data_IF_081169675186
#
_entry.id   IF_081169675186
#
_cell.length_a   1.000
_cell.length_b   1.000
_cell.length_c   1.000
_cell.angle_alpha   90.00
_cell.angle_beta   90.00
_cell.angle_gamma   90.00
#
_symmetry.space_group_name_H-M   'P 1'
#
loop_
_entity.id
_entity.type
_entity.pdbx_description
1 polymer ?
#
# COMPACT_ATOMS: atom_id res chain seq x y z
N UNK A 1 -27.62 18.99 26.36
CA UNK A 1 -25.96 19.36 26.38
C UNK A 1 -25.05 18.29 27.03
N UNK A 2 -26.11 18.52 28.59
CA UNK A 2 -25.10 17.72 29.68
C UNK A 2 -25.05 16.03 29.49
N UNK A 3 -26.18 15.95 28.73
CA UNK A 3 -26.15 13.76 28.62
C UNK A 3 -24.92 13.50 27.56
N UNK A 4 -25.05 14.63 26.04
CA UNK A 4 -23.83 14.33 25.45
C UNK A 4 -22.46 14.54 25.65
N UNK A 5 -22.19 14.94 26.88
CA UNK A 5 -20.69 15.49 27.45
C UNK A 5 -20.48 13.86 28.07
N UNK A 6 -21.65 13.03 28.80
CA UNK A 6 -21.29 11.95 29.56
C UNK A 6 -21.19 11.10 28.67
N UNK A 7 -21.73 10.80 27.74
CA UNK A 7 -21.18 9.41 26.68
C UNK A 7 -19.76 9.84 25.61
N UNK A 8 -19.39 11.19 25.50
CA UNK A 8 -18.22 11.51 25.57
C UNK A 8 -16.82 11.05 25.98
N UNK A 9 -17.05 11.21 27.74
CA UNK A 9 -16.26 10.97 28.69
C UNK A 9 -16.07 9.44 28.83
N UNK A 10 -16.50 8.21 28.07
CA UNK A 10 -16.49 7.08 27.36
C UNK A 10 -15.36 6.96 26.65
N UNK A 11 -14.85 7.90 26.02
CA UNK A 11 -14.16 7.84 25.02
C UNK A 11 -12.31 7.70 24.64
N UNK A 12 -11.77 7.46 25.73
CA UNK A 12 -10.46 7.33 26.42
C UNK A 12 -10.12 6.02 27.59
N UNK A 13 -9.51 5.23 27.62
CA UNK A 13 -8.74 4.33 26.87
C UNK A 13 -9.93 2.60 26.67
N UNK A 14 -10.39 2.47 26.00
CA UNK A 14 -10.59 0.92 26.12
C UNK A 14 -9.29 0.43 24.78
N UNK A 15 -9.09 -0.49 24.53
CA UNK A 15 -8.34 -1.32 24.06
C UNK A 15 -8.51 -1.69 22.63
N UNK A 16 -9.95 -0.85 22.46
CA UNK A 16 -10.80 -0.71 20.68
C UNK A 16 -10.18 1.08 20.31
N UNK A 17 -10.10 1.40 20.38
CA UNK A 17 -9.51 2.88 20.57
C UNK A 17 -8.12 3.01 19.72
N UNK A 18 -7.23 1.89 20.16
CA UNK A 18 -5.39 2.11 19.78
C UNK A 18 -5.27 1.71 18.39
N UNK A 19 -6.57 0.69 17.95
CA UNK A 19 -5.98 0.02 16.61
C UNK A 19 -6.48 1.11 15.26
N UNK A 20 -6.77 1.75 15.38
CA UNK A 20 -6.97 3.17 14.04
C UNK A 20 -6.16 4.06 14.07
N UNK A 21 -5.58 4.91 15.56
CA UNK A 21 -4.78 5.12 15.41
C UNK A 21 -3.56 4.93 14.94
N UNK A 22 -3.04 3.67 15.95
CA UNK A 22 -1.58 2.30 15.30
C UNK A 22 -1.52 2.74 13.89
N UNK A 23 -2.80 2.07 13.11
CA UNK A 23 -3.21 2.38 11.82
C UNK A 23 -2.66 3.45 10.95
N UNK A 24 -3.15 4.61 11.60
CA UNK A 24 -2.69 6.03 10.86
C UNK A 24 -1.12 6.42 11.30
N UNK A 25 -0.87 6.27 12.22
CA UNK A 25 0.26 6.38 12.45
C UNK A 25 1.60 5.61 11.37
N UNK A 26 1.22 4.32 11.63
CA UNK A 26 1.98 3.59 10.26
C UNK A 26 2.04 3.86 9.44
N UNK A 27 0.79 4.33 8.95
CA UNK A 27 0.47 4.97 7.40
C UNK A 27 1.36 6.24 7.57
N UNK A 28 1.42 7.38 8.48
CA UNK A 28 1.74 8.49 8.32
C UNK A 28 3.61 8.26 8.49
N UNK A 29 4.42 7.57 9.33
CA UNK A 29 5.67 7.27 9.62
C UNK A 29 6.04 7.11 8.65
N UNK A 30 5.71 5.53 7.58
CA UNK A 30 5.67 5.50 5.92
C UNK A 30 6.10 6.42 5.17
N UNK A 31 4.67 7.36 5.25
CA UNK A 31 4.73 8.24 4.00
C UNK A 31 5.80 9.36 4.36
N UNK A 32 5.79 9.72 5.77
CA UNK A 32 6.88 10.35 5.92
C UNK A 32 8.32 10.20 5.69
N UNK A 33 8.79 9.10 5.72
CA UNK A 33 9.59 8.51 5.73
C UNK A 33 10.12 8.56 4.08
N UNK A 34 9.27 8.05 3.31
CA UNK A 34 9.14 8.25 1.86
C UNK A 34 9.70 9.53 1.49
N UNK A 35 8.93 10.49 1.88
CA UNK A 35 8.88 11.73 1.77
C UNK A 35 10.44 12.18 1.83
N UNK A 36 10.83 12.27 3.05
CA UNK A 36 12.32 12.35 3.62
C UNK A 36 13.01 11.58 2.88
N UNK A 37 13.19 10.33 2.52
CA UNK A 37 13.78 9.86 1.42
C UNK A 37 14.40 10.77 0.13
N UNK A 38 13.42 11.07 -0.68
CA UNK A 38 12.76 11.76 -1.44
C UNK A 38 13.69 13.38 -1.14
N UNK A 39 13.79 13.72 -0.18
CA UNK A 39 13.76 15.14 -0.07
C UNK A 39 15.49 15.30 0.29
N UNK A 40 15.92 13.94 1.17
CA UNK A 40 17.64 13.72 1.71
C UNK A 40 18.34 13.41 0.39
N UNK A 41 17.84 12.98 -1.01
CA UNK A 41 18.48 13.02 -2.48
C UNK A 41 18.80 14.54 -3.06
N UNK A 42 17.78 15.26 -2.57
CA UNK A 42 18.02 16.74 -3.17
C UNK A 42 19.57 17.63 -2.14
N UNK A 43 19.35 17.55 -1.07
CA UNK A 43 20.51 17.67 -0.30
C UNK A 43 21.23 17.42 -0.21
N UNK A 44 21.56 15.34 -0.54
CA UNK A 44 22.67 14.67 0.14
C UNK A 44 23.85 15.06 -1.14
N UNK A 45 23.78 16.14 -2.09
CA UNK A 45 24.80 16.81 -2.86
C UNK A 45 24.78 17.74 -3.27
N UNK A 46 23.44 18.86 -2.70
CA UNK A 46 23.18 20.00 -2.85
C UNK A 46 23.82 21.35 -2.02
N UNK A 47 24.70 21.06 -1.38
CA UNK A 47 25.54 21.58 -0.26
C UNK A 47 26.64 22.61 -0.85
N UNK A 48 26.77 24.16 -0.48
CA UNK A 48 27.24 24.76 -1.46
C UNK A 48 29.01 24.36 -1.82
N UNK A 49 29.36 24.70 -2.52
CA UNK A 49 30.71 24.03 -3.39
C UNK A 49 31.57 24.85 -2.10
N UNK A 50 31.58 25.75 -1.62
CA UNK A 50 32.71 26.49 -0.92
C UNK A 50 33.24 25.88 0.49
N UNK A 51 32.86 25.01 1.46
CA UNK A 51 32.81 24.31 2.59
C UNK A 51 32.84 22.98 2.61
N UNK A 52 33.60 22.33 1.62
CA UNK A 52 34.33 21.16 2.18
C UNK A 52 35.64 21.86 2.27
N UNK A 53 35.92 21.92 2.96
CA UNK A 53 37.43 22.51 3.96
C UNK A 53 37.72 20.99 4.24
N UNK A 54 38.68 20.22 3.29
CA UNK A 54 40.25 19.61 3.79
C UNK A 54 39.31 18.23 5.04
N UNK A 55 39.21 17.11 4.36
CA UNK A 55 39.77 16.12 4.87
C UNK A 55 39.72 14.73 3.46
N UNK A 56 41.27 14.72 3.11
CA UNK A 56 41.39 13.62 1.98
C UNK A 56 41.36 13.46 0.70
N UNK A 57 41.64 14.18 -0.31
CA UNK A 57 41.77 14.44 -1.55
C UNK A 57 42.90 12.79 -2.01
N UNK A 58 41.87 12.14 -2.49
CA UNK A 58 42.30 10.95 -3.45
C UNK A 58 41.04 10.87 -4.33
N UNK A 59 41.33 10.95 -5.71
CA UNK A 59 40.88 10.78 -6.43
C UNK A 59 39.32 11.41 -7.55
N UNK A 60 38.93 12.16 -8.70
CA UNK A 60 38.39 12.59 -9.42
C UNK A 60 36.58 12.88 -9.14
N UNK A 61 36.46 11.89 -8.10
CA UNK A 61 35.15 10.84 -7.70
C UNK A 61 33.96 12.41 -7.80
N UNK A 62 34.30 13.82 -7.24
CA UNK A 62 33.36 14.52 -7.14
C UNK A 62 32.64 15.19 -7.81
N UNK A 63 33.36 15.25 -9.12
CA UNK A 63 32.84 15.99 -10.36
C UNK A 63 31.57 14.72 -10.65
N UNK A 64 31.78 13.52 -11.45
CA UNK A 64 30.99 12.63 -11.26
C UNK A 64 29.65 12.48 -9.97
N UNK A 65 29.78 12.60 -9.19
CA UNK A 65 28.79 12.39 -8.16
C UNK A 65 27.92 13.61 -8.22
N UNK A 66 28.15 14.89 -9.09
CA UNK A 66 27.19 16.15 -9.62
C UNK A 66 26.53 15.58 -10.54
N UNK A 67 27.07 14.95 -11.27
CA UNK A 67 26.49 14.88 -12.87
C UNK A 67 25.68 13.46 -13.05
N UNK A 68 25.47 13.10 -11.95
CA UNK A 68 24.95 12.08 -11.75
C UNK A 68 23.89 11.93 -10.61
N UNK A 69 23.79 13.32 -9.53
CA UNK A 69 22.72 13.28 -8.74
C UNK A 69 21.40 13.71 -9.48
N UNK A 70 21.16 14.06 -10.76
CA UNK A 70 19.71 13.84 -11.59
C UNK A 70 19.67 12.79 -11.33
N UNK A 71 20.37 11.86 -11.68
CA UNK A 71 19.85 10.10 -12.46
C UNK A 71 19.33 9.59 -10.66
N UNK A 72 19.93 9.76 -9.65
CA UNK A 72 19.58 9.46 -8.16
C UNK A 72 18.59 9.92 -7.69
N UNK A 73 18.24 11.25 -8.23
CA UNK A 73 16.59 11.58 -7.62
C UNK A 73 15.74 11.61 -8.84
N UNK A 74 16.06 11.10 -10.05
CA UNK A 74 15.29 10.22 -10.67
C UNK A 74 14.70 9.50 -9.86
N UNK A 75 15.41 8.11 -9.96
CA UNK A 75 15.18 6.81 -9.31
C UNK A 75 14.73 7.17 -7.98
N UNK A 76 14.63 7.87 -7.16
CA UNK A 76 14.01 8.23 -5.87
C UNK A 76 12.86 8.78 -5.75
N UNK A 77 11.78 9.31 -6.69
CA UNK A 77 11.12 9.68 -7.21
C UNK A 77 10.47 8.73 -7.61
N UNK A 78 10.86 7.96 -8.99
CA UNK A 78 10.36 6.47 -9.29
C UNK A 78 9.94 5.88 -8.05
N UNK A 79 11.16 5.37 -7.26
CA UNK A 79 10.72 4.62 -5.91
C UNK A 79 9.54 5.47 -5.46
N UNK A 80 9.30 6.67 -4.81
CA UNK A 80 8.49 7.11 -4.33
C UNK A 80 6.94 6.65 -4.86
N UNK A 81 6.75 6.77 -6.17
CA UNK A 81 5.77 6.38 -7.01
C UNK A 81 5.12 4.90 -7.01
N UNK A 82 6.25 3.99 -7.43
CA UNK A 82 6.36 2.50 -6.57
C UNK A 82 5.51 2.89 -5.32
N UNK A 83 5.77 3.02 -4.00
CA UNK A 83 5.26 2.89 -2.66
C UNK A 83 3.73 3.78 -2.57
N UNK A 84 3.35 4.66 -3.10
CA UNK A 84 2.45 5.43 -3.06
C UNK A 84 1.33 4.65 -2.81
N UNK A 85 0.92 3.70 -4.36
CA UNK A 85 -0.20 2.36 -4.41
C UNK A 85 -0.42 1.73 -2.91
N UNK A 86 0.74 0.97 -2.32
CA UNK A 86 0.63 0.11 -1.11
C UNK A 86 0.42 1.29 -0.11
N UNK A 87 1.04 2.63 0.10
CA UNK A 87 0.78 3.23 1.40
C UNK A 87 -0.76 3.43 1.25
N UNK A 88 -1.48 4.10 -0.42
CA UNK A 88 -2.70 4.36 -0.14
C UNK A 88 -3.90 3.42 0.19
N UNK A 89 -3.49 2.27 0.10
CA UNK A 89 -4.05 0.85 0.45
C UNK A 89 -4.05 1.02 2.10
N UNK A 90 -2.79 1.11 2.43
CA UNK A 90 -2.68 1.15 4.12
C UNK A 90 -3.54 1.90 4.61
N UNK A 91 -3.42 3.09 4.40
CA UNK A 91 -4.14 4.50 4.53
C UNK A 91 -6.12 4.19 4.60
N UNK A 92 -6.33 3.83 3.48
CA UNK A 92 -7.37 3.51 2.81
C UNK A 92 -8.00 2.21 4.18
N UNK A 93 -7.56 1.41 4.72
CA UNK A 93 -7.93 0.40 5.75
C UNK A 93 -7.69 0.85 6.81
N UNK A 94 -6.97 1.76 7.42
CA UNK A 94 -6.93 2.82 8.50
C UNK A 94 -8.13 3.29 8.74
N UNK A 95 -8.64 4.11 7.46
CA UNK A 95 -9.83 4.67 7.77
C UNK A 95 -10.79 4.10 7.95
N UNK A 96 -10.75 2.86 7.01
CA UNK A 96 -12.37 1.87 7.37
C UNK A 96 -12.59 1.69 8.41
N UNK A 97 -11.40 1.18 9.47
CA UNK A 97 -11.37 0.79 10.65
C UNK A 97 -12.03 1.55 12.04
N UNK A 98 -11.38 2.71 11.19
CA UNK A 98 -11.95 4.31 12.19
C UNK A 98 -13.60 4.07 11.75
N UNK A 99 -14.65 4.08 10.34
CA UNK A 99 -15.55 4.66 10.49
C UNK A 99 -16.60 3.20 10.70
N UNK A 100 -15.97 1.69 10.70
CA UNK A 100 -16.98 0.86 11.07
C UNK A 100 -17.35 0.80 12.51
N UNK A 101 -16.23 0.81 13.32
CA UNK A 101 -16.80 1.28 14.88
C UNK A 101 -17.49 1.92 15.11
N UNK A 102 -17.88 2.95 14.33
CA UNK A 102 -19.39 4.27 14.57
C UNK A 102 -20.65 3.96 14.48
N UNK A 103 -20.57 3.13 13.26
CA UNK A 103 -22.18 2.44 12.81
C UNK A 103 -22.91 2.10 13.93
N UNK A 104 -22.85 1.65 14.95
CA UNK A 104 -23.64 1.20 16.53
C UNK A 104 -23.92 2.29 17.10
N UNK A 105 -23.06 3.38 17.25
CA UNK A 105 -23.20 4.25 18.13
C UNK A 105 -23.92 5.08 17.63
N UNK A 106 -23.75 5.43 16.03
CA UNK A 106 -24.57 6.07 15.33
C UNK A 106 -26.04 5.63 15.43
N UNK A 107 -26.56 4.59 15.18
CA UNK A 107 -27.74 4.05 15.20
C UNK A 107 -28.47 3.85 16.61
N UNK A 108 -27.82 4.51 17.41
CA UNK A 108 -28.50 4.90 18.94
C UNK A 108 -28.71 5.98 18.73
N UNK A 109 -27.72 6.89 18.50
CA UNK A 109 -28.04 8.33 18.30
C UNK A 109 -29.39 8.53 17.20
N UNK A 110 -29.23 7.93 16.46
CA UNK A 110 -30.48 8.17 15.45
C UNK A 110 -31.75 7.97 16.17
N UNK A 111 -31.71 6.41 16.25
CA UNK A 111 -32.73 6.35 17.36
C UNK A 111 -33.45 7.34 18.80
N UNK A 112 -32.19 8.19 18.95
CA UNK A 112 -32.57 9.49 19.95
C UNK A 112 -33.08 10.57 18.81
N UNK A 113 -33.10 10.07 17.92
CA UNK A 113 -33.40 11.96 17.22
C UNK A 113 -32.87 12.78 16.73
N UNK A 114 -31.64 12.18 16.61
CA UNK A 114 -29.93 13.10 16.01
C UNK A 114 -30.49 13.99 14.55
N UNK A 115 -29.78 14.79 14.22
CA UNK A 115 -30.03 15.01 12.86
C UNK A 115 -28.55 14.75 12.19
N UNK A 116 -29.21 14.15 11.08
CA UNK A 116 -28.17 13.49 9.79
C UNK A 116 -26.93 14.54 9.60
N UNK A 117 -27.57 16.06 10.01
CA UNK A 117 -25.60 17.20 9.97
C UNK A 117 -24.65 17.11 11.26
N UNK A 118 -25.58 16.76 12.66
CA UNK A 118 -24.50 17.16 13.84
C UNK A 118 -24.06 15.64 13.46
N UNK A 119 -24.73 13.98 13.09
CA UNK A 119 -24.19 12.74 13.21
C UNK A 119 -22.86 12.89 11.99
N UNK A 120 -23.02 13.62 10.91
CA UNK A 120 -21.80 14.27 9.90
C UNK A 120 -20.55 14.74 10.76
N UNK A 121 -20.74 15.74 10.98
CA UNK A 121 -20.10 16.56 11.95
C UNK A 121 -19.60 15.81 13.19
N UNK A 122 -19.60 15.24 13.81
CA UNK A 122 -19.48 14.19 15.17
C UNK A 122 -18.72 13.48 14.94
N UNK A 123 -18.99 12.47 13.77
CA UNK A 123 -17.87 11.39 12.68
C UNK A 123 -16.85 12.18 12.11
N UNK A 124 -17.04 12.94 11.43
CA UNK A 124 -16.04 13.44 11.10
C UNK A 124 -14.57 13.87 11.82
N UNK A 125 -15.53 14.85 13.06
CA UNK A 125 -14.39 15.35 13.93
C UNK A 125 -13.50 14.19 14.74
N UNK A 126 -14.32 13.05 15.12
CA UNK A 126 -13.23 11.87 15.56
C UNK A 126 -12.82 11.05 14.86
N UNK A 127 -12.93 11.24 13.46
CA UNK A 127 -12.17 10.88 12.20
C UNK A 127 -10.44 11.62 12.67
N UNK A 128 -10.56 12.95 12.17
CA UNK A 128 -9.80 13.81 12.42
C UNK A 128 -8.53 13.94 13.57
N UNK A 129 -9.37 13.94 14.57
CA UNK A 129 -8.63 13.16 16.09
C UNK A 129 -8.22 12.20 16.20
N UNK A 130 -8.70 10.84 15.33
CA UNK A 130 -7.57 9.97 15.50
C UNK A 130 -6.53 9.78 14.45
N UNK A 131 -6.90 10.39 13.64
CA UNK A 131 -5.72 10.87 12.42
C UNK A 131 -4.27 11.73 13.05
N UNK A 132 -5.27 12.76 13.59
CA UNK A 132 -4.67 14.05 14.30
C UNK A 132 -3.24 12.98 15.32
N UNK A 133 -3.71 12.33 16.41
CA UNK A 133 -2.83 11.67 17.25
C UNK A 133 -2.30 10.86 16.51
N UNK A 134 -2.57 10.05 15.50
CA UNK A 134 -2.00 8.66 14.92
C UNK A 134 -0.95 9.23 13.99
N UNK A 135 -0.97 10.58 12.92
CA UNK A 135 0.20 11.62 13.02
C UNK A 135 1.02 11.77 13.75
N UNK A 136 0.64 12.11 14.29
CA UNK A 136 2.08 13.08 15.97
C UNK A 136 2.93 11.50 16.51
N UNK A 137 1.82 10.59 16.39
CA UNK A 137 2.68 8.84 16.85
C UNK A 137 3.46 8.82 15.41
N UNK A 138 3.21 8.96 14.53
CA UNK A 138 3.96 8.83 13.11
C UNK A 138 4.92 9.61 13.00
N UNK A 139 4.79 10.73 13.12
CA UNK A 139 6.24 11.49 12.89
C UNK A 139 7.15 11.25 13.92
N UNK A 140 7.05 10.70 15.45
CA UNK A 140 7.87 10.22 16.11
C UNK A 140 8.18 9.24 15.82
N UNK A 141 7.31 7.94 15.48
CA UNK A 141 8.43 6.56 15.00
C UNK A 141 8.79 6.74 13.17
N UNK A 142 8.72 7.91 12.65
CA UNK A 142 9.83 8.56 11.30
C UNK A 142 10.86 9.41 11.82
N UNK A 143 10.79 10.26 13.39
CA UNK A 143 12.29 10.60 13.23
C UNK A 143 13.27 9.45 14.49
N UNK A 144 12.55 8.22 14.49
CA UNK A 144 13.10 7.04 14.80
C UNK A 144 13.64 6.40 14.03
N UNK A 145 13.16 5.93 12.91
CA UNK A 145 13.49 5.33 11.46
C UNK A 145 14.23 6.21 11.14
N UNK A 146 14.32 7.71 10.64
CA UNK A 146 15.36 7.91 10.16
C UNK A 146 16.69 7.93 10.51
N UNK A 147 17.16 7.58 11.45
CA UNK A 147 18.47 7.29 12.31
C UNK A 147 18.73 5.94 11.36
N UNK A 148 18.49 4.83 11.25
CA UNK A 148 19.24 3.51 10.01
C UNK A 148 18.77 3.52 8.79
N UNK A 149 17.69 4.27 8.30
CA UNK A 149 17.31 4.79 7.13
C UNK A 149 18.92 6.23 6.65
N UNK A 150 18.97 6.80 7.28
CA UNK A 150 20.32 7.48 7.29
C UNK A 150 21.61 7.15 7.24
N UNK A 151 21.87 5.98 8.12
CA UNK A 151 23.24 5.50 7.96
C UNK A 151 23.52 4.50 6.54
N UNK A 152 22.07 4.66 5.30
CA UNK A 152 21.98 4.38 3.88
C UNK A 152 23.64 4.77 3.27
N UNK A 153 24.53 3.85 2.70
CA UNK A 153 25.44 4.79 1.99
C UNK A 153 25.25 4.50 0.78
N UNK A 154 25.34 5.62 -0.15
CA UNK A 154 25.38 5.72 -1.84
C UNK A 154 26.44 6.13 -2.20
N UNK A 155 26.79 5.55 -3.18
CA UNK A 155 28.41 6.20 -3.68
C UNK A 155 29.31 6.23 -2.52
N UNK A 156 29.57 5.16 -1.37
CA UNK A 156 29.96 5.01 -0.67
C UNK A 156 29.75 6.13 0.43
N UNK A 157 28.93 7.25 0.30
CA UNK A 157 29.05 8.64 1.20
C UNK A 157 27.59 8.54 2.20
N UNK A 158 27.54 8.25 3.09
CA UNK A 158 25.94 8.28 3.66
C UNK A 158 25.11 9.21 3.39
N UNK A 159 23.77 8.88 3.61
CA UNK A 159 23.19 9.66 3.14
C UNK A 159 22.95 10.93 3.77
N UNK A 160 22.79 10.58 5.67
CA UNK A 160 22.99 11.84 6.60
C UNK A 160 21.85 11.63 7.24
N UNK A 161 21.45 11.27 8.08
CA UNK A 161 20.31 11.55 9.15
C UNK A 161 19.61 12.71 8.86
N UNK A 162 20.06 14.06 9.00
CA UNK A 162 20.27 15.05 8.64
C UNK A 162 19.29 15.89 7.42
N UNK A 163 19.85 15.36 6.41
CA UNK A 163 19.27 15.60 5.07
C UNK A 163 17.94 14.89 5.24
N UNK A 164 17.77 13.08 5.34
CA UNK A 164 16.37 12.90 5.89
C UNK A 164 15.67 13.73 6.63
N UNK A 165 15.78 14.49 7.36
CA UNK A 165 14.94 15.57 8.03
C UNK A 165 13.82 16.76 7.51
N UNK A 166 12.75 15.99 7.52
CA UNK A 166 11.51 17.11 6.41
C UNK A 166 12.01 18.47 7.15
N UNK A 167 11.90 19.77 6.24
CA UNK A 167 11.74 20.51 6.41
C UNK A 167 10.34 20.91 7.33
N UNK A 168 9.73 21.95 8.26
CA UNK A 168 8.45 22.02 9.38
C UNK A 168 7.35 21.77 8.32
N UNK A 169 7.29 22.63 7.21
CA UNK A 169 6.27 23.05 6.28
C UNK A 169 5.88 21.95 5.56
N UNK A 170 7.16 20.98 5.05
CA UNK A 170 6.56 19.75 4.01
C UNK A 170 5.76 18.90 4.82
N UNK A 171 6.41 18.50 6.38
CA UNK A 171 5.46 17.55 7.64
C UNK A 171 4.18 18.07 8.00
N UNK A 172 3.85 19.56 7.88
CA UNK A 172 3.01 20.22 8.04
C UNK A 172 1.57 20.01 6.90
N UNK A 173 2.29 19.99 5.50
CA UNK A 173 1.52 19.86 4.26
C UNK A 173 0.97 17.98 4.61
N UNK A 174 1.99 17.12 4.81
CA UNK A 174 1.59 15.67 4.78
C UNK A 174 0.36 15.30 5.87
N UNK A 175 0.70 16.00 7.19
CA UNK A 175 -0.28 15.91 8.27
C UNK A 175 -1.51 16.53 7.81
N UNK A 176 -1.24 17.47 7.10
CA UNK A 176 -3.03 18.29 6.62
C UNK A 176 -3.62 17.37 5.38
N UNK A 177 -2.94 17.04 4.44
CA UNK A 177 -3.55 15.58 3.81
C UNK A 177 -3.68 14.56 4.87
N UNK A 178 -3.10 13.67 5.43
CA UNK A 178 -3.78 12.73 5.98
C UNK A 178 -4.82 13.17 6.93
N UNK A 179 -5.28 14.02 7.37
CA UNK A 179 -6.62 14.52 7.86
C UNK A 179 -7.61 14.94 6.79
N UNK A 180 -7.32 15.65 6.04
CA UNK A 180 -8.33 15.47 4.63
C UNK A 180 -8.57 14.18 4.02
N UNK A 181 -8.01 13.23 4.08
CA UNK A 181 -8.04 12.00 3.81
C UNK A 181 -8.69 11.32 4.80
N UNK A 182 -8.54 11.30 6.15
CA UNK A 182 -9.44 10.88 7.23
C UNK A 182 -10.69 11.79 7.11
N UNK A 183 -10.98 12.76 6.91
CA UNK A 183 -12.22 13.54 6.95
C UNK A 183 -13.31 13.23 5.97
N UNK A 184 -12.65 13.45 4.47
CA UNK A 184 -12.90 12.65 3.38
C UNK A 184 -13.74 10.99 3.23
N UNK A 185 -12.46 10.03 3.90
CA UNK A 185 -13.20 8.68 4.08
C UNK A 185 -13.92 8.68 5.08
N UNK A 186 -14.55 9.59 6.08
CA UNK A 186 -15.44 9.73 7.12
C UNK A 186 -16.72 10.13 6.68
N UNK A 187 -16.64 11.31 5.75
CA UNK A 187 -17.76 11.81 4.65
C UNK A 187 -18.41 10.35 3.79
N UNK A 188 -17.48 9.81 3.31
CA UNK A 188 -17.64 8.61 2.17
C UNK A 188 -18.39 7.26 2.95
N UNK A 189 -18.10 6.89 4.40
CA UNK A 189 -18.94 6.11 4.97
C UNK A 189 -20.02 6.13 5.43
N UNK A 190 -20.61 7.81 5.82
CA UNK A 190 -22.06 7.95 5.94
C UNK A 190 -23.02 7.98 5.06
N UNK A 191 -22.05 8.48 3.30
CA UNK A 191 -23.03 8.79 2.71
C UNK A 191 -23.90 7.51 1.76
N UNK A 192 -23.55 6.38 2.32
CA UNK A 192 -23.79 4.85 2.10
C UNK A 192 -25.19 4.78 3.17
N UNK A 193 -24.99 4.98 4.19
CA UNK A 193 -26.20 5.12 5.18
C UNK A 193 -27.32 6.19 5.51
N UNK A 194 -27.04 7.42 4.59
CA UNK A 194 -27.64 8.32 4.16
C UNK A 194 -29.20 7.75 3.03
N UNK A 195 -28.55 6.62 2.10
CA UNK A 195 -29.47 6.38 0.90
C UNK A 195 -30.42 5.74 0.93
N UNK A 196 -30.86 4.62 1.72
CA UNK A 196 -32.58 4.08 2.40
C UNK A 196 -32.65 3.61 3.62
N UNK A 197 -33.01 4.05 4.64
CA UNK A 197 -33.64 3.01 5.74
C UNK A 197 -34.30 2.04 5.39
N UNK A 198 -34.69 1.30 4.50
CA UNK A 198 -35.21 0.12 3.86
C UNK A 198 -34.83 -0.88 3.57
N UNK A 199 -33.01 -0.08 2.86
CA UNK A 199 -32.25 -1.26 2.78
C UNK A 199 -31.40 -2.61 3.68
N UNK A 200 -31.86 -1.42 4.81
CA UNK A 200 -30.90 -2.54 6.07
C UNK A 200 -32.19 -3.52 6.51
N UNK A 201 -33.71 -3.30 6.31
CA UNK A 201 -34.77 -4.08 6.34
C UNK A 201 -34.53 -5.69 5.22
N UNK A 202 -34.31 -5.08 4.30
CA UNK A 202 -34.53 -5.79 2.83
C UNK A 202 -33.40 -6.36 2.31
N UNK A 203 -32.10 -6.62 3.15
CA UNK A 203 -30.62 -6.77 2.66
C UNK A 203 -30.57 -6.85 1.09
N UNK A 204 -31.50 -5.50 0.26
CA UNK A 204 -31.53 -5.85 -1.56
C UNK A 204 -29.87 -5.49 -1.73
N UNK A 205 -29.21 -5.24 -1.33
CA UNK A 205 -28.07 -4.96 -2.23
C UNK A 205 -27.51 -5.54 -3.00
N UNK A 206 -27.92 -5.80 -4.51
CA UNK A 206 -27.63 -7.06 -5.24
C UNK A 206 -26.35 -6.40 -5.27
N UNK A 207 -25.35 -7.62 -5.34
CA UNK A 207 -23.75 -7.45 -5.61
C UNK A 207 -23.70 -6.88 -6.83
N UNK A 208 -23.03 -5.65 -7.25
CA UNK A 208 -22.96 -5.57 -8.68
C UNK A 208 -21.64 -5.23 -8.95
N UNK A 209 -20.94 -6.29 -9.73
CA UNK A 209 -19.57 -6.52 -9.85
C UNK A 209 -18.62 -5.59 -10.31
N UNK A 210 -19.37 -4.62 -10.15
CA UNK A 210 -18.83 -2.99 -10.45
C UNK A 210 -17.73 -2.65 -12.05
N UNK A 211 -19.08 -3.16 -12.85
CA UNK A 211 -18.60 -3.05 -14.44
C UNK A 211 -18.14 -1.64 -14.41
N UNK A 212 -18.60 -0.31 -13.40
CA UNK A 212 -17.91 1.04 -13.75
C UNK A 212 -16.48 0.93 -13.23
N UNK A 213 -15.95 0.38 -12.38
CA UNK A 213 -14.69 0.39 -11.64
C UNK A 213 -13.98 -0.76 -13.36
N UNK A 214 -14.71 -1.91 -13.34
CA UNK A 214 -13.79 -2.43 -14.81
C UNK A 214 -13.90 -1.77 -15.58
N UNK A 215 -14.88 -0.66 -16.53
CA UNK A 215 -14.42 -0.53 -17.86
C UNK A 215 -13.56 1.18 -16.89
N UNK A 216 -13.46 1.61 -16.11
CA UNK A 216 -12.69 2.74 -15.34
C UNK A 216 -11.05 1.93 -15.34
N UNK A 217 -11.02 1.22 -14.29
CA UNK A 217 -9.48 0.48 -14.74
C UNK A 217 -9.33 0.20 -15.78
N UNK A 218 -9.78 -0.51 -16.81
CA UNK A 218 -9.72 -0.92 -18.24
C UNK A 218 -8.90 0.68 -18.72
N UNK A 219 -9.73 1.53 -18.78
CA UNK A 219 -9.23 2.80 -19.44
C UNK A 219 -8.16 3.16 -18.46
N UNK A 220 -7.86 2.94 -17.30
CA UNK A 220 -6.37 3.48 -16.82
C UNK A 220 -5.58 2.27 -17.19
N UNK A 221 -5.63 1.45 -17.57
CA UNK A 221 -4.45 0.38 -17.84
C UNK A 221 -4.24 1.08 -18.96
N UNK A 222 -5.41 0.96 -20.01
CA UNK A 222 -4.72 1.14 -21.60
C UNK A 222 -4.20 2.44 -21.22
N UNK A 223 -4.44 3.80 -20.72
CA UNK A 223 -3.70 4.79 -20.43
C UNK A 223 -2.52 4.61 -19.89
N UNK A 224 -2.44 3.81 -19.18
CA UNK A 224 -0.68 3.30 -18.11
C UNK A 224 0.02 2.61 -19.30
N UNK A 225 -0.45 1.76 -20.57
CA UNK A 225 0.04 1.40 -21.22
C UNK A 225 0.83 2.61 -22.54
N UNK A 226 0.30 2.97 -22.73
CA UNK A 226 -0.03 3.97 -23.94
C UNK A 226 1.08 4.95 -23.28
N UNK A 227 1.02 5.92 -22.09
CA UNK A 227 2.40 6.53 -21.06
C UNK A 227 3.63 5.61 -21.49
N UNK A 228 4.05 4.09 -20.67
CA UNK A 228 5.12 3.38 -21.02
C UNK A 228 5.73 3.51 -22.24
N UNK A 229 4.48 3.51 -23.50
CA UNK A 229 5.28 3.60 -25.02
C UNK A 229 5.77 4.69 -25.17
N UNK A 230 5.14 5.69 -24.47
CA UNK A 230 5.10 7.15 -24.81
C UNK A 230 6.49 7.69 -24.55
N UNK A 231 7.07 7.12 -23.36
CA UNK A 231 8.18 7.20 -21.99
C UNK A 231 9.30 6.46 -22.78
N UNK A 232 8.98 5.46 -23.63
CA UNK A 232 10.58 4.94 -24.60
C UNK A 232 10.64 6.07 -25.60
N UNK A 233 9.78 6.61 -26.02
CA UNK A 233 9.82 7.08 -27.42
C UNK A 233 10.62 8.83 -27.02
N UNK A 234 10.06 9.66 -26.25
CA UNK A 234 10.70 10.68 -25.61
C UNK A 234 12.01 10.27 -24.69
N UNK A 235 12.44 9.41 -23.94
CA UNK A 235 13.72 9.32 -23.90
C UNK A 235 14.36 9.37 -24.79
N UNK A 236 14.49 8.37 -26.30
CA UNK A 236 14.96 8.60 -27.49
C UNK A 236 15.71 10.01 -27.84
N UNK A 237 14.44 10.62 -27.32
CA UNK A 237 14.18 12.11 -28.01
C UNK A 237 15.01 13.33 -27.34
N UNK A 238 14.88 13.02 -25.69
CA UNK A 238 15.64 13.66 -24.71
C UNK A 238 17.00 13.47 -24.52
N UNK A 239 17.77 12.05 -25.19
CA UNK A 239 18.89 11.78 -24.73
C UNK A 239 20.02 13.18 -26.04
N UNK A 240 18.88 13.17 -26.99
CA UNK A 240 19.49 14.24 -27.70
C UNK A 240 19.76 15.47 -27.46
N UNK A 241 18.95 15.88 -26.22
CA UNK A 241 18.85 17.34 -25.84
C UNK A 241 18.96 17.71 -24.07
N UNK A 242 19.82 16.76 -23.42
CA UNK A 242 20.34 16.81 -22.21
C UNK A 242 21.40 18.23 -21.96
N UNK A 243 21.21 19.32 -22.30
CA UNK A 243 22.22 20.36 -22.53
C UNK A 243 21.53 21.38 -21.26
N UNK A 244 20.11 21.65 -21.20
CA UNK A 244 20.36 23.37 -20.75
C UNK A 244 19.42 22.95 -19.52
N UNK A 245 18.66 22.31 -18.95
CA UNK A 245 17.94 22.21 -17.54
C UNK A 245 17.80 20.91 -16.94
N UNK A 246 19.04 20.32 -16.05
CA UNK A 246 18.87 19.58 -15.49
C UNK A 246 18.10 18.88 -14.41
N UNK A 247 17.55 19.85 -14.06
CA UNK A 247 16.32 19.38 -12.53
C UNK A 247 14.93 19.25 -13.28
N UNK A 248 14.37 19.73 -14.50
CA UNK A 248 13.29 20.12 -14.71
C UNK A 248 12.74 18.83 -16.26
N UNK A 249 14.61 18.30 -16.67
CA UNK A 249 14.28 17.10 -17.32
C UNK A 249 14.33 15.97 -16.16
N UNK A 250 14.96 16.24 -15.15
CA UNK A 250 14.43 14.87 -13.91
C UNK A 250 13.22 14.63 -13.85
N UNK A 251 12.35 15.91 -13.37
CA UNK A 251 11.25 15.94 -12.60
C UNK A 251 9.83 15.54 -13.94
N UNK A 252 10.13 15.85 -15.13
CA UNK A 252 9.62 15.35 -16.36
C UNK A 252 10.13 14.16 -16.26
N UNK A 253 11.23 13.33 -16.41
CA UNK A 253 11.31 11.81 -16.36
C UNK A 253 11.13 11.15 -15.34
N UNK A 254 11.00 11.66 -14.19
CA UNK A 254 10.72 10.90 -13.02
C UNK A 254 9.05 10.71 -13.36
N UNK A 255 8.35 11.88 -13.79
CA UNK A 255 7.00 12.11 -13.60
C UNK A 255 6.48 11.05 -15.16
N UNK A 256 7.02 10.87 -16.04
CA UNK A 256 6.99 9.98 -17.42
C UNK A 256 7.53 8.61 -16.65
N UNK A 257 7.91 8.07 -16.18
CA UNK A 257 8.47 6.33 -15.61
C UNK A 257 7.26 6.26 -14.65
N UNK A 258 7.15 7.51 -13.68
CA UNK A 258 6.33 6.92 -12.60
C UNK A 258 4.71 6.94 -12.52
N UNK A 259 4.38 8.13 -13.63
CA UNK A 259 2.95 7.97 -13.93
C UNK A 259 2.41 6.80 -14.31
N UNK A 260 2.90 6.16 -15.60
CA UNK A 260 2.17 4.97 -16.06
C UNK A 260 2.51 3.91 -15.26
N UNK A 261 3.65 3.75 -14.62
CA UNK A 261 3.46 2.89 -13.68
C UNK A 261 2.29 3.02 -12.61
N UNK A 262 1.97 3.94 -11.91
CA UNK A 262 0.73 4.54 -10.83
C UNK A 262 -0.90 4.10 -10.98
N UNK A 263 -0.34 4.42 -11.97
CA UNK A 263 -2.35 4.31 -13.50
C UNK A 263 -2.42 3.08 -13.26
N UNK A 264 -0.87 2.10 -13.98
CA UNK A 264 -1.45 0.50 -13.96
C UNK A 264 -2.07 0.03 -12.79
N UNK A 265 -0.63 0.03 -11.43
CA UNK A 265 -0.93 0.21 -10.45
C UNK A 265 -2.34 -0.09 -9.71
N UNK A 266 -3.37 1.34 -10.12
CA UNK A 266 -4.29 1.95 -9.99
C UNK A 266 -5.67 0.81 -10.22
N UNK A 267 -5.27 0.86 -11.91
CA UNK A 267 -6.09 -0.23 -12.54
C UNK A 267 -6.41 -1.29 -12.20
N UNK A 268 -5.01 -1.95 -11.49
CA UNK A 268 -4.73 -3.53 -11.05
C UNK A 268 -5.88 -3.60 -9.77
N UNK A 269 -5.84 -2.47 -8.76
CA UNK A 269 -6.61 -2.06 -7.86
C UNK A 269 -7.82 -1.41 -8.34
N UNK A 270 -9.16 -1.18 -9.13
CA UNK A 270 -10.22 -0.95 -9.68
C UNK A 270 -10.11 -2.09 -10.06
N UNK A 271 -9.63 -3.09 -10.87
CA UNK A 271 -10.10 -4.48 -11.60
C UNK A 271 -9.82 -5.40 -10.57
N UNK A 272 -9.13 -5.21 -9.81
CA UNK A 272 -9.31 -6.62 -8.35
C UNK A 272 -10.62 -6.86 -7.59
N UNK A 273 -11.49 -5.97 -8.00
CA UNK A 273 -12.56 -6.70 -7.06
C UNK A 273 -13.77 -7.47 -8.17
N UNK A 274 -13.58 -6.81 -9.50
CA UNK A 274 -14.45 -7.36 -10.51
C UNK A 274 -13.89 -9.00 -10.45
N UNK A 275 -12.74 -8.99 -10.68
CA UNK A 275 -11.48 -10.49 -11.04
C UNK A 275 -11.73 -11.55 -10.03
N UNK A 276 -11.88 -11.10 -8.69
CA UNK A 276 -11.95 -12.02 -7.53
C UNK A 276 -13.60 -12.52 -7.42
N UNK A 277 -14.32 -11.61 -7.84
CA UNK A 277 -15.96 -11.88 -8.28
C UNK A 277 -16.46 -12.76 -9.15
N UNK A 278 -15.60 -12.29 -10.26
CA UNK A 278 -15.66 -13.14 -11.58
C UNK A 278 -14.81 -14.73 -11.31
N UNK A 279 -13.77 -14.60 -10.55
CA UNK A 279 -13.10 -15.73 -10.21
C UNK A 279 -13.74 -16.80 -9.29
N UNK A 280 -14.30 -16.46 -8.02
CA UNK A 280 -15.29 -17.02 -7.22
C UNK A 280 -16.48 -17.57 -7.87
N UNK A 281 -17.02 -16.46 -8.73
CA UNK A 281 -18.22 -17.07 -9.56
C UNK A 281 -17.91 -18.75 -10.44
N UNK A 282 -16.72 -18.79 -11.02
CA UNK A 282 -16.34 -19.81 -11.70
C UNK A 282 -16.16 -20.99 -10.35
N UNK A 283 -15.16 -20.63 -9.62
CA UNK A 283 -15.00 -21.55 -8.48
C UNK A 283 -16.05 -22.19 -7.53
N UNK A 284 -17.67 -21.32 -7.55
CA UNK A 284 -18.79 -22.01 -6.98
C UNK A 284 -19.49 -23.13 -7.77
N UNK A 285 -19.57 -22.73 -9.12
CA UNK A 285 -19.69 -23.73 -10.00
C UNK A 285 -18.92 -24.99 -9.88
N UNK A 286 -17.50 -24.90 -9.68
CA UNK A 286 -17.00 -26.59 -9.70
C UNK A 286 -16.47 -26.96 -8.27
N UNK A 287 -16.93 -26.37 -7.52
CA UNK A 287 -16.76 -26.94 -5.82
C UNK A 287 -17.31 -28.24 -5.89
N UNK A 288 -16.80 -29.10 -5.08
CA UNK A 288 -17.29 -30.27 -4.65
C UNK A 288 -16.74 -30.03 -3.51
N UNK A 289 -16.80 -30.04 -2.60
CA UNK A 289 -16.85 -29.74 -0.97
C UNK A 289 -17.51 -28.84 -0.53
N UNK A 290 -18.14 -28.82 0.65
CA UNK A 290 -18.77 -28.03 1.60
C UNK A 290 -18.02 -26.59 2.19
N UNK A 291 -16.93 -26.93 2.39
CA UNK A 291 -15.58 -26.10 2.58
C UNK A 291 -15.97 -24.93 1.93
N UNK A 292 -15.07 -25.52 0.58
CA UNK A 292 -14.76 -24.96 -1.09
C UNK A 292 -16.37 -23.70 -1.31
N UNK A 293 -17.08 -24.37 -1.60
CA UNK A 293 -18.90 -24.11 -1.33
C UNK A 293 -19.10 -22.48 -0.32
N UNK A 294 -18.71 -23.16 0.75
CA UNK A 294 -19.12 -21.98 1.82
C UNK A 294 -17.94 -20.68 1.41
N UNK A 295 -16.83 -21.11 1.53
CA UNK A 295 -15.82 -20.21 1.25
C UNK A 295 -16.00 -19.20 0.05
N UNK A 296 -16.29 -19.93 -1.34
CA UNK A 296 -16.39 -18.96 -2.41
C UNK A 296 -17.92 -17.91 -2.61
N UNK A 297 -19.11 -18.95 -1.51
CA UNK A 297 -19.99 -18.22 -1.54
C UNK A 297 -20.29 -16.42 -0.66
N UNK A 298 -18.75 -17.18 0.21
CA UNK A 298 -18.68 -15.86 1.50
C UNK A 298 -17.70 -14.90 0.32
N UNK A 299 -17.14 -14.99 -0.77
CA UNK A 299 -16.33 -14.26 -1.33
C UNK A 299 -17.38 -13.25 -2.30
N UNK A 300 -18.79 -14.01 -2.35
CA UNK A 300 -19.81 -13.40 -3.92
C UNK A 300 -20.50 -12.37 -3.25
N UNK A 301 -20.35 -12.57 -1.94
CA UNK A 301 -21.11 -11.59 -0.79
C UNK A 301 -20.40 -10.45 -0.99
N UNK A 302 -19.80 -10.23 -1.05
CA UNK A 302 -18.91 -8.71 -1.19
C UNK A 302 -17.00 -9.08 -1.89
N UNK A 303 -17.05 -9.42 -3.52
CA UNK A 303 -16.20 -9.05 -4.13
C UNK A 303 -14.91 -8.78 -3.86
N UNK A 304 -15.40 -6.79 -3.83
CA UNK A 304 -14.59 -6.18 -3.25
C UNK A 304 -13.80 -5.94 -1.91
N UNK A 305 -14.93 -6.23 -1.23
CA UNK A 305 -14.32 -6.50 0.30
C UNK A 305 -12.90 -7.27 0.38
N UNK A 306 -12.91 -9.25 -0.14
CA UNK A 306 -11.72 -9.99 -0.40
C UNK A 306 -10.89 -9.33 -1.09
N UNK A 307 -10.91 -8.68 -2.55
CA UNK A 307 -9.81 -7.99 -3.00
C UNK A 307 -9.21 -7.15 -2.04
N UNK A 308 -9.94 -5.92 -1.34
CA UNK A 308 -8.73 -5.56 -0.18
C UNK A 308 -8.66 -6.21 0.75
N UNK A 309 -8.47 -7.29 1.20
CA UNK A 309 -8.19 -7.60 2.04
C UNK A 309 -6.48 -8.66 1.51
N UNK A 310 -6.41 -8.73 -0.10
CA UNK A 310 -5.20 -8.91 -0.76
C UNK A 310 -4.36 -8.04 -1.69
N UNK A 311 -5.10 -7.13 -1.66
CA UNK A 311 -4.54 -6.12 -2.63
C UNK A 311 -3.27 -5.41 -2.66
N UNK A 312 -3.01 -5.81 -1.04
CA UNK A 312 -1.25 -4.76 -1.12
C UNK A 312 -0.63 -6.37 -1.69
N UNK A 313 -1.10 -7.39 -1.35
CA UNK A 313 0.01 -8.40 -1.77
C UNK A 313 0.32 -8.54 -3.51
N UNK A 314 -0.70 -7.97 -3.87
CA UNK A 314 -1.08 -7.58 -5.36
C UNK A 314 0.14 -6.59 -5.65
N UNK A 315 0.13 -5.03 -5.51
CA UNK A 315 0.93 -3.99 -5.40
C UNK A 315 2.35 -4.61 -4.95
N UNK A 316 2.58 -5.20 -4.15
CA UNK A 316 4.25 -5.76 -4.18
C UNK A 316 4.21 -6.93 -4.74
N UNK A 317 3.69 -7.65 -5.43
CA UNK A 317 3.91 -8.92 -6.26
C UNK A 317 4.34 -8.02 -7.87
N UNK A 318 3.65 -7.05 -7.93
CA UNK A 318 3.24 -5.95 -9.20
C UNK A 318 5.00 -5.46 -9.15
N UNK A 319 5.27 -4.79 -8.11
CA UNK A 319 6.40 -4.15 -7.81
C UNK A 319 7.63 -5.43 -7.94
N UNK A 320 7.40 -5.90 -7.56
CA UNK A 320 8.79 -7.38 -7.07
C UNK A 320 8.52 -7.93 -9.00
N UNK A 321 7.65 -7.84 -9.74
CA UNK A 321 7.34 -8.61 -10.95
C UNK A 321 7.96 -7.82 -12.08
N UNK A 322 8.02 -6.43 -11.67
CA UNK A 322 8.84 -5.13 -12.31
C UNK A 322 10.02 -5.30 -12.37
N UNK A 323 10.75 -5.36 -10.98
CA UNK A 323 11.90 -5.09 -10.53
C UNK A 323 12.14 -6.64 -10.94
N UNK A 324 12.11 -7.59 -11.18
CA UNK A 324 12.67 -9.15 -11.50
C UNK A 324 13.53 -8.62 -12.41
N UNK A 325 13.27 -8.41 -13.48
CA UNK A 325 14.41 -8.03 -14.84
C UNK A 325 15.09 -7.50 -14.55
N UNK A 326 15.31 -5.61 -14.01
CA UNK A 326 16.23 -4.99 -13.55
C UNK A 326 17.59 -6.13 -12.76
N UNK A 327 17.12 -6.49 -11.98
CA UNK A 327 18.29 -6.91 -11.28
C UNK A 327 19.31 -8.12 -11.98
N UNK A 328 18.11 -8.83 -13.20
CA UNK A 328 18.87 -9.61 -13.89
C UNK A 328 19.64 -8.57 -14.94
N UNK A 329 19.23 -7.49 -15.52
CA UNK A 329 20.64 -6.54 -16.36
C UNK A 329 21.37 -6.63 -15.52
N UNK A 330 21.21 -5.61 -14.05
CA UNK A 330 22.16 -5.64 -13.44
C UNK A 330 23.72 -6.60 -13.24
N UNK A 331 22.95 -7.96 -13.05
CA UNK A 331 23.88 -8.69 -12.91
C UNK A 331 24.61 -9.79 -13.86
N UNK A 332 23.32 -9.43 -14.99
CA UNK A 332 24.87 -9.73 -16.48
C UNK A 332 25.77 -8.53 -17.01
N UNK A 333 25.91 -7.67 -16.55
CA UNK A 333 26.30 -6.15 -16.93
C UNK A 333 28.16 -6.60 -16.74
N UNK A 334 28.69 -7.60 -17.06
CA UNK A 334 30.21 -8.30 -16.52
C UNK A 334 31.10 -7.28 -17.45
N UNK A 335 32.23 -7.23 -16.97
CA UNK A 335 33.09 -6.08 -16.94
C UNK A 335 33.28 -4.79 -16.30
N UNK A 336 32.52 -3.78 -15.67
CA UNK A 336 32.54 -3.38 -14.85
C UNK A 336 33.77 -3.13 -13.80
N UNK A 337 35.06 -2.02 -14.31
CA UNK A 337 36.16 -1.75 -13.47
C UNK A 337 35.39 -1.49 -12.19
N UNK A 338 36.47 -2.70 -11.04
CA UNK A 338 35.99 -1.96 -9.42
C UNK A 338 36.33 -0.74 -9.23
N UNK A 339 35.56 0.33 -8.49
CA UNK A 339 35.72 1.68 -8.15
C UNK A 339 35.17 2.67 -9.14
N UNK A 340 34.55 2.40 -10.43
CA UNK A 340 34.43 2.99 -11.61
C UNK A 340 32.93 3.65 -10.99
N UNK A 341 32.43 4.48 -11.71
CA UNK A 341 31.38 5.58 -11.19
C UNK A 341 30.12 4.18 -11.53
N UNK A 342 30.48 3.25 -12.48
CA UNK A 342 29.25 2.94 -12.99
C UNK A 342 29.02 1.49 -11.86
N UNK A 343 30.06 1.05 -11.33
CA UNK A 343 29.82 0.17 -10.24
C UNK A 343 29.25 0.48 -9.03
N UNK A 344 29.65 1.41 -8.48
CA UNK A 344 28.78 2.54 -7.40
C UNK A 344 27.44 2.70 -8.07
N UNK A 345 26.90 2.80 -8.91
CA UNK A 345 25.98 3.46 -9.82
C UNK A 345 25.28 1.51 -9.52
N UNK A 346 25.42 0.55 -9.96
CA UNK A 346 25.20 -0.63 -10.11
C UNK A 346 24.71 -0.80 -8.35
N UNK A 347 25.70 -0.75 -7.55
CA UNK A 347 25.58 -1.25 -6.31
C UNK A 347 24.56 -0.61 -5.61
N UNK A 348 24.60 0.70 -5.58
CA UNK A 348 23.44 1.79 -5.01
C UNK A 348 22.09 1.14 -5.88
N UNK A 349 22.08 1.04 -6.90
CA UNK A 349 21.04 0.90 -7.47
C UNK A 349 20.05 -1.04 -6.67
N UNK A 350 20.87 -1.46 -6.74
CA UNK A 350 20.58 -3.18 -6.24
C UNK A 350 20.11 -2.85 -4.58
N UNK A 351 20.71 -1.85 -3.56
CA UNK A 351 20.38 -1.50 -2.43
C UNK A 351 19.43 -0.57 -2.33
N UNK A 352 19.17 0.42 -3.52
CA UNK A 352 17.79 1.02 -3.83
C UNK A 352 16.42 -0.10 -3.77
N UNK A 353 17.01 -1.03 -5.03
CA UNK A 353 15.39 -1.77 -5.18
C UNK A 353 15.27 -2.83 -3.49
N UNK A 354 16.05 -2.96 -2.84
CA UNK A 354 15.92 -4.02 -1.56
C UNK A 354 15.52 -3.22 -1.03
N UNK A 355 15.47 -2.05 -0.55
CA UNK A 355 14.99 -1.12 0.01
C UNK A 355 13.61 -0.90 -0.40
N UNK A 356 12.97 -0.75 -1.57
CA UNK A 356 11.87 -0.51 -1.76
C UNK A 356 10.52 -1.68 -1.53
N UNK A 357 11.80 -2.98 -2.15
CA UNK A 357 11.12 -4.07 -1.72
C UNK A 357 10.82 -4.24 -0.21
N UNK A 358 12.05 -4.02 1.12
CA UNK A 358 11.38 -4.44 2.35
C UNK A 358 10.56 -3.22 2.56
N UNK A 359 10.18 -1.98 1.89
CA UNK A 359 9.38 -0.80 2.48
C UNK A 359 8.10 -1.33 1.81
N UNK A 360 7.90 -1.89 1.14
CA UNK A 360 6.69 -2.33 -0.21
C UNK A 360 6.01 -4.00 0.58
N UNK A 361 6.54 -4.74 0.88
CA UNK A 361 6.55 -5.98 2.24
C UNK A 361 6.34 -5.34 3.23
N UNK A 362 6.66 -4.57 4.28
CA UNK A 362 6.29 -3.89 5.57
C UNK A 362 5.02 -3.31 5.20
N UNK A 363 4.44 -2.82 4.27
CA UNK A 363 3.09 -2.37 3.89
C UNK A 363 2.07 -3.16 3.61
N UNK A 364 2.66 -4.57 2.88
CA UNK A 364 1.55 -5.29 3.02
C UNK A 364 1.70 -6.44 4.19
N UNK A 365 2.29 -6.38 5.21
CA UNK A 365 2.31 -6.75 6.41
C UNK A 365 1.77 -5.80 7.44
N UNK A 366 1.84 -4.71 7.32
CA UNK A 366 0.79 -3.48 8.30
C UNK A 366 -0.69 -4.13 7.72
N UNK A 367 -0.52 -3.77 6.16
CA UNK A 367 -2.11 -3.98 5.72
C UNK A 367 -2.83 -4.91 5.85
N UNK A 368 -2.15 -6.54 5.71
CA UNK A 368 -2.79 -7.90 5.86
C UNK A 368 -3.09 -7.64 7.69
N UNK A 369 -2.25 -7.24 8.69
CA UNK A 369 -2.17 -7.68 10.35
C UNK A 369 -3.37 -6.34 10.59
N UNK A 370 -3.64 -5.07 9.65
CA UNK A 370 -4.99 -4.50 10.18
C UNK A 370 -6.52 -5.07 9.56
N UNK A 371 -6.26 -5.26 8.26
CA UNK A 371 -7.81 -6.09 7.89
C UNK A 371 -7.86 -7.30 8.24
N UNK A 372 -6.94 -8.56 8.42
CA UNK A 372 -7.04 -9.55 9.51
C UNK A 372 -7.75 -9.18 10.95
N UNK A 373 -7.47 -8.13 11.62
CA UNK A 373 -8.34 -7.85 12.71
C UNK A 373 -9.13 -7.14 12.63
N UNK A 374 -9.46 -6.57 11.47
CA UNK A 374 -10.94 -6.02 11.32
C UNK A 374 -11.69 -7.34 10.65
N UNK A 375 -11.53 -8.03 10.56
CA UNK A 375 -12.26 -9.51 9.88
C UNK A 375 -12.72 -10.06 10.93
N UNK A 376 -11.69 -10.59 12.14
CA UNK A 376 -11.85 -10.99 13.07
C UNK A 376 -13.37 -10.19 14.33
N UNK A 377 -13.01 -8.85 14.30
CA UNK A 377 -13.74 -8.06 15.38
C UNK A 377 -15.69 -8.59 14.39
N UNK A 378 -15.16 -8.52 12.68
CA UNK A 378 -16.67 -8.46 11.73
C UNK A 378 -17.55 -9.86 12.34
N UNK A 379 -16.02 -10.90 11.89
CA UNK A 379 -16.60 -11.98 11.49
C UNK A 379 -17.20 -12.72 13.44
N UNK A 380 -16.78 -12.28 14.38
CA UNK A 380 -16.87 -13.69 15.25
C UNK A 380 -18.12 -13.67 15.57
N UNK A 381 -19.53 -12.86 16.10
CA UNK A 381 -20.57 -13.55 15.63
C UNK A 381 -21.07 -14.69 14.84
N UNK A 382 -20.98 -14.42 13.75
CA UNK A 382 -20.75 -15.27 12.84
C UNK A 382 -20.23 -16.54 12.78
N UNK A 383 -19.35 -17.32 12.94
CA UNK A 383 -18.10 -17.87 13.25
C UNK A 383 -19.09 -18.81 14.76
N UNK A 384 -19.85 -17.76 15.83
CA UNK A 384 -20.21 -18.42 16.60
C UNK A 384 -21.46 -18.96 16.18
N UNK A 385 -22.26 -18.20 16.01
CA UNK A 385 -23.73 -18.85 15.52
C UNK A 385 -23.64 -20.53 14.77
N UNK A 386 -22.58 -20.14 13.77
CA UNK A 386 -22.39 -21.26 13.09
C UNK A 386 -21.97 -22.84 13.35
N UNK A 387 -21.13 -22.68 14.65
CA UNK A 387 -20.43 -23.64 15.67
C UNK A 387 -21.68 -23.65 16.60
N UNK A 388 -22.33 -23.14 16.99
CA UNK A 388 -23.68 -22.97 17.52
C UNK A 388 -24.86 -24.02 17.23
N UNK A 389 -24.52 -23.84 15.90
CA UNK A 389 -25.72 -24.79 14.52
C UNK A 389 -25.06 -26.31 14.27
N UNK A 390 -23.72 -26.64 14.65
CA UNK A 390 -23.38 -27.75 15.15
C UNK A 390 -22.38 -28.22 13.59
N UNK A 391 -21.65 -26.90 13.30
CA UNK A 391 -20.95 -27.19 12.19
C UNK A 391 -19.67 -27.44 12.63
N UNK A 392 -19.08 -28.52 12.28
CA UNK A 392 -17.38 -28.81 12.44
C UNK A 392 -16.66 -28.09 11.89
N UNK A 393 -15.57 -27.86 13.56
CA UNK A 393 -14.56 -26.68 13.57
C UNK A 393 -13.82 -26.71 12.07
N UNK A 394 -13.14 -27.98 11.64
CA UNK A 394 -12.31 -28.25 10.64
C UNK A 394 -12.58 -27.48 9.10
N UNK A 395 -14.05 -27.57 9.12
CA UNK A 395 -14.77 -27.16 7.99
C UNK A 395 -14.58 -25.76 7.79
N UNK A 396 -14.71 -24.82 9.61
CA UNK A 396 -14.41 -23.81 9.27
C UNK A 396 -13.64 -23.18 9.01
N UNK A 397 -12.31 -23.88 9.45
CA UNK A 397 -10.61 -23.44 9.12
C UNK A 397 -10.69 -23.72 8.04
N UNK A 398 -10.74 -24.68 7.44
CA UNK A 398 -10.34 -25.32 5.84
C UNK A 398 -11.21 -24.03 5.42
N UNK A 399 -12.51 -23.99 5.50
CA UNK A 399 -13.19 -22.67 4.51
C UNK A 399 -12.45 -21.34 4.48
N UNK A 400 -12.23 -20.94 5.80
CA UNK A 400 -11.31 -19.35 5.87
C UNK A 400 -9.63 -19.43 5.38
N UNK A 401 -9.24 -20.98 5.15
CA UNK A 401 -7.99 -20.40 4.81
C UNK A 401 -8.10 -20.80 2.58
N UNK A 402 -9.20 -21.21 2.18
CA UNK A 402 -9.66 -21.43 0.60
C UNK A 402 -9.97 -19.57 0.58
N UNK A 403 -11.03 -18.70 1.62
CA UNK A 403 -10.83 -17.70 1.36
C UNK A 403 -10.17 -16.41 1.20
N UNK A 404 -8.96 -16.75 2.06
CA UNK A 404 -7.54 -16.14 1.72
C UNK A 404 -6.79 -16.35 0.74
N UNK A 405 -6.45 -18.03 0.66
CA UNK A 405 -5.45 -18.06 -0.11
C UNK A 405 -5.61 -18.23 -1.81
N UNK A 406 -7.45 -18.73 -1.94
CA UNK A 406 -8.08 -18.58 -3.18
C UNK A 406 -7.74 -17.10 -4.18
N UNK A 407 -8.12 -15.92 -3.48
CA UNK A 407 -7.71 -14.58 -3.75
C UNK A 407 -6.20 -14.18 -4.21
N UNK A 408 -5.40 -14.53 -2.67
CA UNK A 408 -4.29 -14.17 -2.84
C UNK A 408 -3.26 -14.73 -3.93
N UNK A 409 -3.53 -15.69 -4.55
CA UNK A 409 -2.73 -16.59 -5.96
C UNK A 409 -2.98 -16.21 -6.78
N UNK A 410 -4.65 -15.93 -7.15
CA UNK A 410 -4.82 -15.31 -8.27
C UNK A 410 -4.25 -14.34 -8.25
N UNK A 411 -4.31 -12.90 -7.65
CA UNK A 411 -4.38 -11.38 -7.43
C UNK A 411 -2.62 -11.23 -7.85
N UNK A 412 -2.12 -12.01 -7.20
CA UNK A 412 -0.14 -12.21 -7.34
C UNK A 412 -0.44 -12.60 -8.65
N UNK A 413 -0.83 -13.59 -9.34
CA UNK A 413 -0.80 -14.04 -10.79
C UNK A 413 -1.23 -12.73 -11.59
N UNK A 414 -2.55 -12.21 -11.60
CA UNK A 414 -2.84 -11.44 -12.53
C UNK A 414 -1.81 -9.96 -12.41
N UNK A 415 -1.40 -9.74 -10.91
CA UNK A 415 -0.27 -8.45 -10.90
C UNK A 415 1.03 -8.95 -11.86
N UNK A 416 1.60 -10.03 -11.86
CA UNK A 416 3.01 -10.50 -12.26
C UNK A 416 2.21 -10.63 -14.08
N UNK A 417 1.08 -10.88 -14.81
CA UNK A 417 0.78 -10.64 -15.72
C UNK A 417 0.68 -9.44 -16.02
N UNK A 418 0.56 -8.16 -15.25
CA UNK A 418 0.35 -6.94 -16.26
C UNK A 418 1.68 -6.37 -15.78
N UNK A 419 2.59 -6.38 -14.65
CA UNK A 419 3.72 -5.64 -14.46
C UNK A 419 4.92 -6.35 -15.47
N UNK A 420 4.97 -7.12 -16.07
CA UNK A 420 5.73 -8.16 -16.89
C UNK A 420 5.68 -7.28 -18.42
N UNK A 421 4.76 -7.37 -18.91
CA UNK A 421 4.48 -6.44 -20.12
C UNK A 421 4.72 -5.18 -20.05
N UNK A 422 4.32 -4.49 -19.29
CA UNK A 422 4.56 -2.96 -18.74
C UNK A 422 6.30 -2.89 -18.65
N UNK A 423 6.84 -3.99 -17.89
CA UNK A 423 8.28 -3.60 -18.13
C UNK A 423 9.02 -4.09 -19.55
N UNK A 424 8.57 -5.13 -20.21
CA UNK A 424 9.05 -5.40 -21.50
C UNK A 424 9.09 -3.79 -22.29
N UNK A 425 7.80 -3.10 -21.87
CA UNK A 425 7.05 -2.15 -22.61
C UNK A 425 8.14 -0.96 -22.67
N UNK A 426 8.91 -0.35 -21.52
CA UNK A 426 9.56 0.70 -20.89
C UNK A 426 11.11 0.49 -21.07
N UNK A 427 11.40 -0.74 -20.72
CA UNK A 427 12.84 -1.48 -20.45
C UNK A 427 13.16 -2.62 -21.62
N UNK A 428 12.47 -3.13 -22.30
CA UNK A 428 12.43 -4.60 -22.86
C UNK A 428 13.62 -4.74 -24.28
N UNK A 429 14.30 -3.67 -24.58
CA UNK A 429 15.22 -3.48 -25.40
C UNK A 429 16.56 -4.25 -24.98
N UNK A 430 16.62 -4.09 -23.56
CA UNK A 430 17.66 -4.91 -22.40
C UNK A 430 17.33 -6.08 -22.07
N UNK A 431 16.36 -6.98 -22.66
CA UNK A 431 16.53 -7.94 -21.65
C UNK A 431 17.13 -9.07 -22.54
N UNK A 432 18.29 -9.51 -21.53
CA UNK A 432 18.84 -10.71 -21.58
C UNK A 432 18.12 -12.14 -21.24
N UNK A 433 18.64 -13.52 -21.98
CA UNK A 433 17.93 -14.73 -21.54
C UNK A 433 18.53 -14.79 -20.24
N UNK A 434 19.72 -14.53 -19.73
CA UNK A 434 19.67 -14.66 -17.83
C UNK A 434 18.53 -13.73 -17.12
N UNK A 435 18.50 -12.82 -17.95
CA UNK A 435 17.50 -11.61 -16.65
C UNK A 435 15.91 -12.66 -16.93
N UNK A 436 15.52 -13.30 -17.75
CA UNK A 436 14.17 -13.75 -17.61
C UNK A 436 14.33 -14.72 -16.56
N UNK A 437 15.19 -15.60 -16.39
CA UNK A 437 15.61 -16.41 -15.21
C UNK A 437 15.69 -15.65 -13.88
N UNK A 438 16.20 -14.44 -13.65
CA UNK A 438 16.04 -13.69 -12.12
C UNK A 438 14.92 -13.16 -12.05
N UNK A 439 13.94 -12.60 -13.56
CA UNK A 439 12.57 -12.09 -13.47
C UNK A 439 11.82 -13.51 -12.61
N UNK A 440 11.64 -14.41 -13.34
CA UNK A 440 10.99 -15.51 -12.54
C UNK A 440 11.52 -16.10 -11.24
N UNK A 441 12.40 -16.10 -10.97
CA UNK A 441 12.99 -15.99 -9.39
C UNK A 441 12.29 -15.43 -8.65
N UNK A 442 12.52 -14.03 -8.85
CA UNK A 442 12.40 -12.73 -8.34
C UNK A 442 10.69 -12.59 -8.00
N UNK A 443 9.72 -12.94 -9.11
CA UNK A 443 8.45 -13.03 -9.04
C UNK A 443 7.90 -14.35 -8.05
N UNK A 444 8.15 -15.41 -8.41
CA UNK A 444 8.06 -16.59 -7.48
C UNK A 444 8.38 -15.91 -6.19
N UNK A 445 9.71 -15.66 -5.80
CA UNK A 445 10.21 -15.53 -4.33
C UNK A 445 9.24 -14.39 -3.65
N UNK A 446 8.53 -13.36 -4.52
CA UNK A 446 8.26 -12.32 -3.96
C UNK A 446 6.52 -12.37 -3.68
N UNK A 447 5.80 -13.76 -4.39
CA UNK A 447 5.11 -14.26 -4.11
C UNK A 447 4.75 -15.25 -2.56
N UNK A 448 6.18 -15.49 -2.38
CA UNK A 448 6.41 -16.68 -1.52
C UNK A 448 6.51 -15.67 -0.15
N UNK A 449 7.10 -14.68 -0.02
CA UNK A 449 7.23 -13.71 0.67
C UNK A 449 6.22 -13.56 1.18
N UNK A 450 5.24 -12.69 0.01
CA UNK A 450 3.80 -12.14 0.04
C UNK A 450 2.93 -13.22 1.08
N UNK A 451 3.14 -14.41 0.73
CA UNK A 451 2.30 -15.22 1.33
C UNK A 451 2.45 -15.67 2.76
N UNK A 452 3.50 -15.70 2.86
CA UNK A 452 4.32 -16.16 4.33
C UNK A 452 4.09 -14.74 5.06
N UNK A 453 4.12 -13.53 4.64
CA UNK A 453 3.69 -12.70 5.39
C UNK A 453 2.19 -12.69 5.91
N UNK A 454 1.17 -12.49 4.71
CA UNK A 454 0.11 -13.52 5.48
C UNK A 454 -0.65 -14.32 6.09
N UNK A 455 0.17 -15.05 6.12
CA UNK A 455 0.33 -16.18 6.59
C UNK A 455 0.59 -15.73 8.40
N UNK A 456 2.03 -15.19 8.24
CA UNK A 456 2.13 -15.11 9.70
C UNK A 456 1.06 -13.85 10.22
N UNK A 457 0.88 -12.68 9.57
CA UNK A 457 -0.33 -12.32 10.64
C UNK A 457 -1.59 -12.93 10.32
N UNK A 458 -2.28 -13.94 9.99
CA UNK A 458 -2.97 -14.39 10.58
C UNK A 458 -2.59 -15.50 11.54
N UNK A 459 -1.76 -15.74 11.62
CA UNK A 459 -0.76 -16.95 12.99
C UNK A 459 -0.72 -15.78 14.13
N UNK A 460 -0.65 -14.80 13.89
CA UNK A 460 -0.38 -13.43 15.14
C UNK A 460 -1.82 -13.55 15.48
N UNK A 461 -2.36 -13.30 14.68
CA UNK A 461 -4.33 -12.77 15.21
C UNK A 461 -5.10 -14.23 15.95
N UNK A 462 -4.37 -15.03 15.52
CA UNK A 462 -4.85 -16.66 16.01
C UNK A 462 -5.40 -16.43 17.52
N UNK A 463 -4.69 -16.13 17.90
CA UNK A 463 -4.97 -16.29 19.43
C UNK A 463 -5.79 -15.41 19.95
N UNK A 464 -5.75 -14.31 19.72
CA UNK A 464 -7.16 -12.98 19.85
C UNK A 464 -8.58 -13.64 19.74
N UNK A 465 -8.51 -14.58 18.10
CA UNK A 465 -10.01 -14.67 17.59
C UNK A 465 -10.37 -16.14 18.58
N UNK A 466 -9.57 -16.79 19.63
CA UNK A 466 -9.76 -17.99 20.44
C UNK A 466 -10.41 -17.44 21.40
N UNK A 467 -9.60 -16.41 22.16
CA UNK A 467 -10.54 -15.39 22.88
C UNK A 467 -11.80 -15.17 22.82
N UNK A 468 -11.85 -14.45 21.74
CA UNK A 468 -13.39 -13.71 21.11
C UNK A 468 -14.31 -15.12 21.02
N UNK A 469 -13.99 -15.88 20.27
CA UNK A 469 -14.80 -16.91 19.99
C UNK A 469 -14.85 -18.14 21.07
N UNK A 470 -14.63 -17.99 22.25
CA UNK A 470 -14.98 -18.66 23.75
C UNK A 470 -15.79 -17.66 24.43
N UNK A 471 -16.43 -16.14 23.98
CA UNK A 471 -16.97 -15.70 24.90
C UNK A 471 -18.75 -16.25 24.47
N UNK A 472 -19.40 -16.41 25.16
CA UNK A 472 -21.07 -16.27 25.05
C UNK A 472 -21.08 -15.01 24.29
N UNK A 473 -22.13 -15.54 23.16
CA UNK A 473 -23.02 -14.41 22.32
C UNK A 473 -23.52 -13.60 23.86
N UNK A 474 -23.01 -12.54 23.51
CA UNK A 474 -24.21 -11.70 24.97
C UNK A 474 -25.25 -11.37 24.39
N UNK A 475 -26.69 -11.81 24.59
CA UNK A 475 -28.32 -11.75 23.72
C UNK A 475 -28.31 -10.17 24.60
N UNK A 476 -27.66 -9.17 24.11
CA UNK A 476 -28.38 -7.13 23.51
C UNK A 476 -28.63 -6.73 22.90
#
# INVERSE_FOLDING_TARGET
MQTFKLLARRTLPTSQATLPVLAFAASAALFLLIAGGIHAFYLWLGGDASTATSVEAGSGTKNTAHTLQPLYLMLAWVSGFLLLTPLFTLGASAARLSARRRDDRLATLRLLGASTRQLTLYTMLDSVIYAAVGFVLGFIVYLILVLPFGMLRFQNIPLGPENMLLPLPIVLVCGLVCLIIAATSSLFGLSKVTISPLGVRTRSDKPSLGKRALILGGVLLVVGFIGAIASQVIMNLAADSMGANGFVLVLVIAIMFGLPFLLTMLAVDLIGGFVVGLYARIRVRTARTPATLLAYRSILESPRAAWRQVSGVAMTTFIAAFMGPILGMINSASGVEEGSAESYLIGDMLQGLVLVLFLSYLLVALSALLNQSAAIYERGSLYSSLRMMGTEAAVLKRSRRIVVFGPLLLVSCMSAAVALPLFVLMLGSALTGTGLLYTAALVFGSIAVGLGLVFAALAATGPVMEQISRKPVSAV
#
